data_IF_547408318396
#
_entry.id   IF_547408318396
#
_cell.length_a   1.000
_cell.length_b   1.000
_cell.length_c   1.000
_cell.angle_alpha   90.00
_cell.angle_beta   90.00
_cell.angle_gamma   90.00
#
_symmetry.space_group_name_H-M   'P 1'
#
loop_
_entity.id
_entity.type
_entity.pdbx_description
1 polymer ?
#
# COMPACT_ATOMS: atom_id res chain seq x y z
N UNK A 1 -13.81 10.49 12.88
CA UNK A 1 -12.25 9.87 12.15
C UNK A 1 -13.11 9.38 10.94
N UNK A 2 -12.01 9.12 10.20
CA UNK A 2 -12.05 8.81 8.71
C UNK A 2 -11.50 7.43 8.92
N UNK A 3 -12.16 6.33 8.74
CA UNK A 3 -12.02 4.81 9.09
C UNK A 3 -11.00 4.31 7.31
N UNK A 4 -11.04 5.16 6.61
CA UNK A 4 -10.05 4.97 5.30
C UNK A 4 -8.91 5.89 4.62
N UNK A 5 -7.67 4.30 4.16
CA UNK A 5 -6.98 5.04 3.24
C UNK A 5 -6.87 4.93 1.95
N UNK A 6 -6.50 5.92 0.94
CA UNK A 6 -7.11 5.04 -0.34
C UNK A 6 -5.64 5.42 -1.19
N UNK A 7 -4.22 6.08 -0.44
CA UNK A 7 -2.86 5.96 -1.51
C UNK A 7 -1.63 5.18 -0.49
N UNK A 8 -1.02 4.28 -0.50
CA UNK A 8 -0.29 3.51 -0.12
C UNK A 8 0.53 2.87 -1.12
N UNK A 9 1.81 2.46 -1.22
CA UNK A 9 2.63 1.83 -1.99
C UNK A 9 2.94 -0.22 -1.44
N UNK A 10 3.39 -0.57 -2.03
CA UNK A 10 3.87 -1.98 -1.22
C UNK A 10 5.87 -2.21 -1.75
N UNK A 11 6.16 -3.36 -1.01
CA UNK A 11 7.38 -3.67 -1.95
C UNK A 11 7.73 -3.64 -3.52
N UNK A 12 6.21 -3.78 -4.31
CA UNK A 12 6.25 -3.74 -5.51
C UNK A 12 7.17 -2.56 -6.07
N UNK A 13 6.90 -1.29 -5.34
CA UNK A 13 7.86 -0.27 -5.43
C UNK A 13 9.46 -0.32 -4.85
N UNK A 14 10.86 0.06 -5.20
CA UNK A 14 11.30 -0.59 -4.13
C UNK A 14 12.01 0.73 -2.93
N UNK A 15 11.22 1.56 -3.08
CA UNK A 15 11.20 2.32 -2.09
C UNK A 15 10.39 2.49 -1.17
N UNK A 16 9.05 1.65 -1.24
CA UNK A 16 8.18 1.37 -0.43
C UNK A 16 8.39 -0.09 0.45
N UNK A 17 7.96 0.15 1.09
CA UNK A 17 8.95 -1.24 2.70
C UNK A 17 8.16 -2.12 3.54
N UNK A 18 6.49 -1.99 3.02
CA UNK A 18 5.47 -2.80 3.67
C UNK A 18 4.83 -3.96 2.37
N UNK A 19 4.51 -4.78 2.65
CA UNK A 19 3.61 -6.07 2.34
C UNK A 19 2.24 -5.62 2.27
N UNK A 20 1.57 -6.50 1.24
CA UNK A 20 -0.10 -6.30 1.49
C UNK A 20 -0.38 -7.10 3.22
N UNK A 21 0.11 -7.83 3.33
CA UNK A 21 0.11 -8.80 4.94
C UNK A 21 0.60 -7.43 6.07
N UNK A 22 1.82 -6.65 5.92
CA UNK A 22 1.94 -5.71 7.30
C UNK A 22 0.98 -4.92 6.77
N UNK A 23 -0.07 -3.97 5.48
CA UNK A 23 -0.59 -3.19 5.78
C UNK A 23 -2.24 -4.14 6.28
N UNK A 24 -2.43 -5.35 5.88
CA UNK A 24 -3.76 -5.76 6.60
C UNK A 24 -3.61 -5.51 8.44
N UNK A 25 -2.42 -6.04 8.94
CA UNK A 25 -2.08 -5.69 10.24
C UNK A 25 -2.60 -4.69 11.26
N UNK A 26 -1.82 -3.62 10.14
CA UNK A 26 -1.96 -2.11 10.53
C UNK A 26 -3.50 -1.88 10.49
N UNK A 27 -3.79 -2.21 9.28
CA UNK A 27 -5.01 -1.85 9.26
C UNK A 27 -6.34 -2.08 11.01
N UNK A 28 -6.16 -3.46 11.10
CA UNK A 28 -6.81 -3.79 11.80
C UNK A 28 -6.57 -3.43 13.16
N UNK A 29 -5.25 -3.28 13.62
CA UNK A 29 -4.91 -2.70 14.09
C UNK A 29 -5.53 -1.23 14.91
N UNK A 30 -5.45 -0.06 13.48
CA UNK A 30 -5.76 1.04 13.64
C UNK A 30 -7.33 1.47 13.18
N UNK A 31 -7.98 0.29 13.56
CA UNK A 31 -9.59 0.65 13.25
C UNK A 31 -9.84 1.14 11.31
N UNK A 32 -9.10 0.68 11.09
CA UNK A 32 -9.33 1.08 9.07
C UNK A 32 -10.45 0.14 8.89
N UNK A 33 -11.56 0.50 8.06
CA UNK A 33 -12.71 -0.12 7.63
C UNK A 33 -12.52 -0.06 6.13
N UNK A 34 -11.49 0.25 4.97
CA UNK A 34 -11.23 -0.04 3.90
C UNK A 34 -9.87 0.80 3.49
N UNK A 35 -8.77 -0.11 2.89
CA UNK A 35 -7.82 0.78 2.13
C UNK A 35 -7.89 0.27 0.96
N UNK A 36 -6.80 0.59 0.11
CA UNK A 36 -6.59 0.64 -1.37
C UNK A 36 -4.84 0.46 -1.29
N UNK A 37 -4.42 -0.62 -2.28
CA UNK A 37 -3.25 -0.29 -2.64
C UNK A 37 -3.37 0.21 -3.99
N UNK A 38 -1.96 1.50 -4.59
CA UNK A 38 -1.92 2.05 -5.58
C UNK A 38 -0.47 2.31 -5.51
N UNK A 39 0.38 1.08 -6.08
CA UNK A 39 1.70 1.05 -5.94
C UNK A 39 1.55 1.65 -7.95
N UNK A 40 3.07 2.39 -7.56
CA UNK A 40 3.04 3.25 -9.26
C UNK A 40 2.48 2.35 -10.24
N UNK A 41 2.29 3.07 -11.33
CA UNK A 41 2.54 2.82 -12.57
C UNK A 41 3.49 2.08 -13.36
N UNK A 42 3.48 0.96 -14.32
CA UNK A 42 4.64 0.56 -15.11
C UNK A 42 5.81 1.18 -15.83
N UNK A 43 5.37 2.48 -15.92
CA UNK A 43 6.13 3.25 -16.61
C UNK A 43 7.12 4.30 -15.51
N UNK A 44 7.37 4.02 -14.44
CA UNK A 44 7.54 5.10 -13.55
C UNK A 44 9.19 4.42 -13.30
N UNK A 45 9.85 5.01 -13.45
CA UNK A 45 11.27 4.48 -12.99
C UNK A 45 11.08 4.17 -10.86
N UNK A 46 11.46 1.92 -10.70
CA UNK A 46 11.47 1.84 -9.33
C UNK A 46 9.87 1.33 -9.14
N UNK A 47 8.84 1.07 -10.07
CA UNK A 47 8.06 0.61 -10.13
C UNK A 47 7.85 -1.05 -10.18
N UNK A 48 6.57 -1.93 -9.95
CA UNK A 48 6.46 -3.05 -10.37
C UNK A 48 7.05 -3.46 -12.03
N UNK A 49 7.66 -4.49 -12.01
CA UNK A 49 8.22 -4.78 -13.08
C UNK A 49 7.47 -6.27 -13.30
N UNK A 50 7.69 -6.53 -14.59
CA UNK A 50 6.93 -7.59 -15.53
C UNK A 50 8.36 -9.19 -15.42
#
# INVERSE_FOLDING_TARGET
>A
MYPVDLHMHTVASTHAYSTLHDYVAQAKQNGLKLFAITDHGPDMADAPHY
#
